data_IF_044089563399
#
_entry.id   IF_044089563399
#
_cell.length_a   1.000
_cell.length_b   1.000
_cell.length_c   1.000
_cell.angle_alpha   90.00
_cell.angle_beta   90.00
_cell.angle_gamma   90.00
#
_symmetry.space_group_name_H-M   'P 1'
#
loop_
_entity.id
_entity.type
_entity.pdbx_description
1 polymer ?
#
# COMPACT_ATOMS: atom_id res chain seq x y z
N UNK A 1 54.03 46.98 -15.96
CA UNK A 1 53.07 46.42 -16.24
C UNK A 1 51.95 44.99 -16.42
N UNK A 2 53.24 44.23 -16.93
CA UNK A 2 52.80 42.66 -16.63
C UNK A 2 51.69 41.78 -15.08
N UNK A 3 52.32 42.61 -14.05
CA UNK A 3 51.85 42.18 -13.37
C UNK A 3 50.64 42.76 -12.48
N UNK A 4 50.19 43.72 -13.35
CA UNK A 4 48.82 44.04 -13.24
C UNK A 4 47.54 43.35 -14.34
N UNK A 5 48.25 43.41 -15.19
CA UNK A 5 47.35 42.87 -16.26
C UNK A 5 46.66 41.22 -15.72
N UNK A 6 48.14 40.63 -15.31
CA UNK A 6 47.51 39.49 -14.36
C UNK A 6 46.78 39.30 -13.53
N UNK A 7 46.99 40.39 -12.12
CA UNK A 7 45.93 40.73 -11.51
C UNK A 7 44.61 40.88 -11.70
N UNK A 8 44.24 41.81 -13.55
CA UNK A 8 43.27 42.03 -13.58
C UNK A 8 42.46 40.64 -14.14
N UNK A 9 43.02 39.99 -14.92
CA UNK A 9 43.10 38.49 -15.72
C UNK A 9 42.59 37.59 -14.53
N UNK A 10 43.21 37.55 -13.22
CA UNK A 10 42.59 36.67 -12.11
C UNK A 10 41.25 37.26 -11.43
N UNK A 11 41.23 38.43 -11.40
CA UNK A 11 39.62 38.91 -11.13
C UNK A 11 38.69 38.40 -12.12
N UNK A 12 39.03 38.52 -13.26
CA UNK A 12 38.21 38.52 -14.65
C UNK A 12 37.72 36.83 -14.06
N UNK A 13 38.68 36.34 -13.91
CA UNK A 13 38.34 34.73 -13.79
C UNK A 13 37.58 34.15 -12.70
N UNK A 14 38.11 34.39 -11.41
CA UNK A 14 37.07 34.61 -10.55
C UNK A 14 35.60 35.26 -10.42
N UNK A 15 35.53 36.46 -11.01
CA UNK A 15 34.15 36.85 -11.17
C UNK A 15 33.24 36.00 -12.32
N UNK A 16 33.72 35.52 -13.37
CA UNK A 16 33.25 34.15 -14.41
C UNK A 16 33.04 33.14 -13.35
N UNK A 17 33.79 32.96 -12.65
CA UNK A 17 33.24 31.44 -11.75
C UNK A 17 32.22 31.28 -10.98
N UNK A 18 32.16 32.26 -10.41
CA UNK A 18 31.55 33.06 -9.13
C UNK A 18 30.14 32.87 -9.88
N UNK A 19 29.58 34.09 -11.02
CA UNK A 19 28.73 33.76 -11.99
C UNK A 19 27.76 32.95 -12.05
N UNK A 20 29.17 32.10 -12.62
CA UNK A 20 28.83 30.23 -13.12
C UNK A 20 28.67 29.34 -11.87
N UNK A 21 29.24 29.69 -11.08
CA UNK A 21 28.60 29.12 -9.66
C UNK A 21 26.99 29.54 -9.36
N UNK A 22 26.95 30.68 -9.47
CA UNK A 22 26.13 30.98 -8.72
C UNK A 22 24.60 30.79 -9.60
N UNK A 23 24.61 30.67 -11.13
CA UNK A 23 23.87 30.41 -11.65
C UNK A 23 23.33 28.75 -11.39
N UNK A 24 23.75 28.07 -10.66
CA UNK A 24 23.82 26.29 -10.30
C UNK A 24 22.70 26.24 -9.52
N UNK A 25 21.56 26.00 -9.46
CA UNK A 25 20.18 25.47 -8.51
C UNK A 25 20.68 24.22 -7.62
N UNK A 26 21.34 23.38 -8.30
CA UNK A 26 21.65 22.23 -7.47
C UNK A 26 23.03 22.49 -6.33
N UNK A 27 22.90 24.11 -5.67
CA UNK A 27 24.08 24.02 -4.31
C UNK A 27 23.96 23.03 -3.53
N UNK A 28 25.13 22.73 -2.76
CA UNK A 28 25.22 22.02 -1.45
C UNK A 28 24.79 23.31 -0.25
N UNK A 29 24.29 22.88 0.86
CA UNK A 29 23.94 24.03 1.69
C UNK A 29 23.87 22.96 3.04
N UNK A 30 24.65 23.64 3.75
CA UNK A 30 24.21 23.18 5.47
C UNK A 30 22.95 22.86 5.79
N UNK A 31 22.85 21.57 6.46
CA UNK A 31 21.27 21.16 7.09
C UNK A 31 20.99 22.30 8.53
N UNK A 32 21.77 22.94 8.66
CA UNK A 32 21.56 23.48 10.37
C UNK A 32 21.26 24.62 9.68
N UNK A 33 22.36 25.56 9.18
CA UNK A 33 22.21 27.10 9.11
C UNK A 33 21.27 27.02 7.95
N UNK A 34 21.47 26.58 6.67
CA UNK A 34 20.37 26.81 5.23
C UNK A 34 21.54 27.69 4.24
N UNK A 35 23.44 28.19 5.17
CA UNK A 35 23.59 28.72 4.12
C UNK A 35 24.43 27.83 2.78
N UNK A 36 23.97 28.24 1.63
CA UNK A 36 24.43 27.13 0.76
C UNK A 36 26.30 27.72 0.76
N UNK A 37 27.06 26.62 0.14
CA UNK A 37 28.24 25.95 0.01
C UNK A 37 28.85 27.60 -1.02
N UNK A 38 29.45 28.20 -0.16
CA UNK A 38 30.69 29.28 -0.99
C UNK A 38 31.29 29.03 -2.04
N UNK A 39 31.34 29.98 -3.47
CA UNK A 39 32.22 29.60 -4.60
C UNK A 39 34.10 28.81 -4.10
N UNK A 40 34.56 29.99 -3.04
CA UNK A 40 35.33 29.94 -2.70
C UNK A 40 35.40 28.06 -2.11
N UNK A 41 34.32 27.73 -1.02
CA UNK A 41 34.92 26.29 -0.61
C UNK A 41 34.32 25.13 -1.36
N UNK A 42 33.74 25.09 -2.56
CA UNK A 42 33.79 24.51 -3.17
C UNK A 42 34.91 24.58 -4.07
N UNK A 43 35.02 25.19 -4.81
CA UNK A 43 36.68 25.32 -5.61
C UNK A 43 37.71 24.60 -4.92
N UNK A 44 38.02 24.81 -3.00
CA UNK A 44 38.03 24.36 -2.23
C UNK A 44 38.24 23.05 -1.93
N UNK A 45 37.01 22.57 -2.80
CA UNK A 45 36.82 21.07 -2.35
C UNK A 45 36.37 20.84 -0.86
N UNK A 46 36.32 22.01 0.36
CA UNK A 46 35.66 21.72 1.37
C UNK A 46 34.17 21.14 1.57
N UNK A 47 34.32 20.19 2.35
CA UNK A 47 32.92 19.81 2.68
C UNK A 47 32.52 19.82 3.60
N UNK A 48 32.88 20.79 4.54
CA UNK A 48 31.92 21.17 5.70
C UNK A 48 31.80 22.75 6.06
N UNK A 49 30.64 22.80 6.39
CA UNK A 49 30.58 24.24 6.71
C UNK A 49 31.47 25.04 8.08
N UNK A 50 31.72 26.41 8.19
CA UNK A 50 32.48 26.83 8.76
C UNK A 50 32.47 27.11 10.41
N UNK A 51 30.71 27.74 9.78
CA UNK A 51 30.15 28.08 11.32
C UNK A 51 29.49 26.41 12.07
N UNK A 52 28.73 25.83 11.60
CA UNK A 52 28.62 24.29 12.30
C UNK A 52 29.42 23.48 12.41
N UNK A 53 30.19 22.82 11.71
CA UNK A 53 31.24 21.85 11.21
C UNK A 53 30.31 20.32 10.57
N UNK A 54 28.98 20.96 10.46
CA UNK A 54 28.51 19.75 9.44
C UNK A 54 28.93 19.91 8.05
N UNK A 55 29.02 18.78 7.60
CA UNK A 55 28.91 18.09 5.95
C UNK A 55 27.77 19.17 4.97
N UNK A 56 28.20 19.68 3.94
CA UNK A 56 27.40 19.98 2.96
C UNK A 56 26.51 19.32 2.49
N UNK A 57 25.36 19.10 1.96
CA UNK A 57 24.34 17.86 1.38
C UNK A 57 23.48 18.99 0.78
N UNK A 58 22.45 18.46 -0.20
CA UNK A 58 21.57 18.98 -0.92
C UNK A 58 20.29 19.23 0.50
N UNK A 59 19.64 20.32 0.41
CA UNK A 59 18.87 20.80 1.53
C UNK A 59 17.40 19.87 1.26
N UNK A 60 17.21 19.60 0.25
CA UNK A 60 16.15 18.61 -0.44
C UNK A 60 16.41 16.98 -0.96
N UNK A 61 17.19 16.25 -0.26
CA UNK A 61 17.46 14.89 -0.32
C UNK A 61 16.03 14.32 -0.22
N UNK A 62 16.35 13.13 -1.35
CA UNK A 62 14.60 12.34 -1.59
C UNK A 62 14.59 11.81 -0.53
N UNK A 63 16.05 11.49 0.32
CA UNK A 63 15.46 10.26 1.93
C UNK A 63 15.19 10.87 3.11
N UNK A 64 15.38 12.13 2.60
CA UNK A 64 14.14 13.33 4.28
C UNK A 64 13.00 13.52 3.72
N UNK A 65 12.70 13.48 1.95
CA UNK A 65 10.92 13.93 1.85
C UNK A 65 10.35 12.50 1.72
N UNK A 66 10.84 11.26 1.91
CA UNK A 66 10.56 10.29 0.93
C UNK A 66 9.73 9.48 2.38
N UNK A 67 10.16 9.73 3.45
CA UNK A 67 9.35 9.12 4.54
C UNK A 67 7.89 9.62 4.78
N UNK A 68 7.81 11.21 4.60
CA UNK A 68 6.94 12.10 4.70
C UNK A 68 5.86 11.86 3.74
N UNK A 69 6.32 11.56 2.62
CA UNK A 69 5.93 11.65 1.24
C UNK A 69 5.25 10.11 1.20
N UNK A 70 6.01 9.05 1.39
CA UNK A 70 4.83 7.69 1.26
C UNK A 70 4.23 7.61 2.35
N UNK A 71 4.25 7.91 3.82
CA UNK A 71 3.02 8.43 4.72
C UNK A 71 1.89 8.77 4.12
N UNK A 72 2.12 9.88 3.25
CA UNK A 72 1.25 10.63 3.29
C UNK A 72 0.23 9.94 2.11
N UNK A 73 0.93 9.22 0.96
CA UNK A 73 0.11 8.54 0.30
C UNK A 73 -0.12 7.44 0.50
N UNK A 74 0.27 6.16 1.61
CA UNK A 74 -0.42 5.19 1.93
C UNK A 74 -1.77 5.81 2.58
N UNK A 75 -1.58 6.88 3.57
CA UNK A 75 -2.90 7.65 4.04
C UNK A 75 -3.79 7.68 3.27
N UNK A 76 -3.92 8.81 1.86
CA UNK A 76 -4.63 8.74 0.93
C UNK A 76 -5.15 7.45 0.28
N UNK A 77 -4.41 6.38 0.41
CA UNK A 77 -4.58 5.10 -0.70
C UNK A 77 -5.89 4.57 0.50
N UNK A 78 -5.55 4.52 1.66
CA UNK A 78 -6.13 4.04 2.71
C UNK A 78 -7.81 4.85 2.84
N UNK A 79 -7.95 5.66 2.80
CA UNK A 79 -9.40 6.47 3.01
C UNK A 79 -9.90 6.11 1.45
N UNK A 80 -9.32 6.33 0.42
CA UNK A 80 -10.05 6.09 -0.50
C UNK A 80 -10.60 4.76 -0.72
N UNK A 81 -10.01 3.61 -0.50
CA UNK A 81 -10.26 2.17 -0.03
C UNK A 81 -11.17 1.61 0.75
N UNK A 82 -11.58 2.66 1.97
CA UNK A 82 -12.53 2.94 2.99
C UNK A 82 -13.61 3.48 2.01
N UNK A 83 -13.52 4.21 1.83
CA UNK A 83 -14.77 5.16 0.86
C UNK A 83 -15.41 4.16 -0.15
N UNK A 84 -14.37 3.35 -1.25
CA UNK A 84 -14.72 2.53 -1.99
C UNK A 84 -15.66 1.45 -1.41
N UNK A 85 -15.16 0.90 -0.48
CA UNK A 85 -15.73 0.22 0.62
C UNK A 85 -17.24 0.51 0.89
N UNK A 86 -17.19 1.58 1.20
CA UNK A 86 -18.88 2.26 1.40
C UNK A 86 -19.35 2.19 0.85
N UNK A 87 -19.38 2.73 -0.55
CA UNK A 87 -19.84 3.00 -1.43
C UNK A 87 -20.50 1.54 -2.30
N UNK A 88 -19.34 0.42 -2.30
CA UNK A 88 -19.80 -0.41 -2.44
C UNK A 88 -20.84 -1.20 -1.47
N UNK A 89 -20.80 -1.38 -0.71
CA UNK A 89 -21.53 -1.81 0.92
C UNK A 89 -23.18 -1.35 0.52
N UNK A 90 -23.16 0.54 0.46
CA UNK A 90 -24.53 1.48 0.05
C UNK A 90 -24.91 0.57 -1.30
N UNK A 91 -24.06 0.37 -2.15
CA UNK A 91 -25.20 -0.08 -3.67
C UNK A 91 -25.12 -1.38 -3.25
N UNK A 92 -24.69 -2.48 -2.47
CA UNK A 92 -24.82 -3.93 -2.51
C UNK A 92 -26.68 -3.36 -1.36
N UNK A 93 -26.48 -2.75 -0.14
CA UNK A 93 -28.21 -2.86 0.07
C UNK A 93 -28.93 -2.11 -0.34
N UNK A 94 -28.29 -1.13 -1.44
CA UNK A 94 -30.10 -0.82 -2.46
C UNK A 94 -30.21 -1.88 -3.69
N UNK A 95 -28.95 -2.66 -3.66
CA UNK A 95 -29.86 -3.58 -4.86
C UNK A 95 -30.45 -5.09 -3.66
N UNK A 96 -29.76 -5.18 -2.83
CA UNK A 96 -30.84 -6.20 -1.64
C UNK A 96 -32.00 -5.70 -1.70
N UNK A 97 -32.14 -4.21 -1.45
CA UNK A 97 -33.56 -3.70 -0.98
C UNK A 97 -34.44 -3.23 -2.27
N UNK A 98 -33.87 -3.37 -3.30
CA UNK A 98 -34.83 -3.27 -4.57
C UNK A 98 -35.20 -4.91 -5.14
N UNK A 99 -34.58 -6.07 -4.32
CA UNK A 99 -34.79 -7.46 -4.49
C UNK A 99 -35.94 -7.42 -3.97
N UNK A 100 -35.88 -7.25 -2.66
CA UNK A 100 -36.80 -7.41 -1.51
C UNK A 100 -38.67 -7.47 -2.41
N UNK A 101 -38.89 -7.49 -3.14
CA UNK A 101 -40.25 -7.32 -3.76
C UNK A 101 -41.04 -8.42 -2.69
N UNK A 102 -42.04 -7.58 -2.46
CA UNK A 102 -43.04 -8.36 -1.30
C UNK A 102 -43.60 -9.63 -2.05
N UNK A 103 -43.70 -10.90 -1.51
CA UNK A 103 -44.20 -11.63 -2.09
C UNK A 103 -45.77 -11.76 -2.01
N UNK A 104 -45.75 -12.32 -3.29
CA UNK A 104 -47.31 -12.28 -3.35
C UNK A 104 -47.92 -13.54 -2.27
N UNK A 105 -49.31 -12.83 -2.51
CA UNK A 105 -50.13 -13.58 -1.17
C UNK A 105 -49.81 -14.80 -2.00
N UNK A 106 -49.97 -15.53 -3.16
CA UNK A 106 -49.92 -16.83 -3.90
C UNK A 106 -48.55 -17.11 -3.49
N UNK A 107 -47.42 -16.72 -3.21
CA UNK A 107 -46.28 -17.29 -3.37
C UNK A 107 -45.90 -17.65 -1.89
N UNK A 108 -46.11 -16.68 -1.25
CA UNK A 108 -46.42 -17.34 0.46
C UNK A 108 -47.48 -18.45 0.47
N UNK A 109 -48.17 -18.58 -0.21
CA UNK A 109 -48.87 -19.77 0.26
C UNK A 109 -48.51 -20.93 -0.20
N UNK A 110 -47.68 -20.81 -1.48
CA UNK A 110 -46.96 -22.12 -2.13
C UNK A 110 -45.42 -22.42 -0.99
N UNK A 111 -44.93 -21.66 -0.02
CA UNK A 111 -43.79 -21.83 0.35
C UNK A 111 -44.09 -22.38 1.71
N UNK A 112 -45.65 -22.21 2.12
CA UNK A 112 -46.10 -23.01 3.59
C UNK A 112 -46.21 -24.12 3.01
N UNK A 113 -47.13 -24.12 1.48
CA UNK A 113 -46.60 -25.69 1.11
C UNK A 113 -45.84 -26.41 1.13
N UNK A 114 -44.76 -25.68 0.93
CA UNK A 114 -43.35 -26.92 0.30
C UNK A 114 -42.45 -26.61 1.70
N UNK A 115 -42.65 -26.06 2.82
CA UNK A 115 -42.07 -26.12 3.83
C UNK A 115 -43.10 -27.16 4.64
N UNK A 116 -44.40 -27.51 4.61
CA UNK A 116 -45.03 -28.71 5.42
C UNK A 116 -44.98 -29.67 4.53
N UNK A 117 -44.94 -29.61 3.45
CA UNK A 117 -44.09 -31.05 2.38
C UNK A 117 -42.52 -31.58 2.97
N UNK A 118 -41.92 -30.37 3.52
CA UNK A 118 -40.17 -30.40 3.62
C UNK A 118 -40.27 -31.24 5.09
N UNK A 119 -41.35 -31.50 6.04
CA UNK A 119 -41.21 -31.53 7.41
C UNK A 119 -41.74 -32.68 7.47
N UNK A 120 -42.59 -33.49 6.17
CA UNK A 120 -42.92 -34.67 6.30
C UNK A 120 -41.93 -34.94 5.39
N UNK A 121 -41.23 -35.90 6.15
CA UNK A 121 -39.57 -37.15 5.86
C UNK A 121 -40.41 -37.83 4.48
N UNK A 122 -39.54 -37.55 3.47
CA UNK A 122 -39.42 -38.00 1.96
C UNK A 122 -40.11 -39.47 2.45
N UNK A 123 -40.32 -40.09 1.48
CA UNK A 123 -40.40 -41.68 1.24
C UNK A 123 -39.10 -42.28 1.67
N UNK A 124 -38.33 -41.94 0.37
CA UNK A 124 -36.71 -41.75 0.45
C UNK A 124 -36.26 -41.70 2.08
N UNK A 125 -36.02 -40.38 2.76
CA UNK A 125 -35.99 -40.52 3.72
C UNK A 125 -36.32 -41.62 4.65
N UNK A 126 -37.65 -41.89 4.86
CA UNK A 126 -38.21 -42.59 5.66
C UNK A 126 -37.92 -44.42 5.64
N UNK A 127 -37.23 -44.81 4.38
CA UNK A 127 -37.45 -45.89 3.80
C UNK A 127 -35.99 -46.05 3.73
N UNK A 128 -35.00 -45.08 3.36
CA UNK A 128 -33.06 -45.14 3.36
C UNK A 128 -32.96 -44.37 4.37
N UNK A 129 -32.80 -45.25 5.78
CA UNK A 129 -31.89 -44.68 6.61
C UNK A 129 -30.62 -44.97 5.70
N UNK A 130 -29.36 -43.82 6.03
CA UNK A 130 -28.20 -44.53 6.17
C UNK A 130 -27.69 -45.03 6.83
N UNK A 131 -27.62 -46.25 6.88
CA UNK A 131 -27.07 -47.33 7.14
C UNK A 131 -25.62 -47.02 8.05
N UNK A 132 -25.53 -47.04 9.25
CA UNK A 132 -23.96 -46.24 9.69
C UNK A 132 -23.48 -46.92 9.26
N UNK A 133 -23.64 -48.47 9.33
CA UNK A 133 -22.70 -49.76 9.18
C UNK A 133 -22.66 -50.56 7.96
N UNK A 134 -22.89 -49.68 6.99
CA UNK A 134 -22.94 -50.23 5.33
C UNK A 134 -20.98 -50.09 5.15
N UNK A 135 -20.29 -51.39 5.00
CA UNK A 135 -19.03 -51.53 4.80
C UNK A 135 -18.32 -50.35 4.37
N UNK A 136 -19.18 -50.23 3.03
CA UNK A 136 -18.42 -49.07 2.18
C UNK A 136 -18.12 -47.88 2.63
N UNK A 137 -19.02 -47.44 3.88
CA UNK A 137 -18.33 -46.16 4.76
C UNK A 137 -17.63 -46.18 5.53
N UNK A 138 -17.75 -47.30 6.47
CA UNK A 138 -16.54 -47.73 7.25
C UNK A 138 -15.27 -47.82 6.56
N UNK A 139 -15.56 -48.57 5.12
CA UNK A 139 -14.28 -48.63 4.37
C UNK A 139 -13.23 -47.32 4.11
N UNK A 140 -14.85 -46.14 3.76
CA UNK A 140 -14.07 -45.01 3.29
C UNK A 140 -13.32 -44.27 4.10
N UNK A 141 -13.88 -43.98 5.41
CA UNK A 141 -13.88 -43.41 6.52
C UNK A 141 -12.08 -43.96 7.65
N UNK A 142 -12.40 -45.35 7.05
CA UNK A 142 -10.93 -46.00 7.36
C UNK A 142 -9.29 -45.50 6.72
N UNK A 143 -9.60 -45.33 4.86
CA UNK A 143 -9.19 -44.75 4.04
C UNK A 143 -8.60 -43.77 4.46
N UNK A 144 -9.49 -42.50 4.76
CA UNK A 144 -9.67 -41.40 4.87
C UNK A 144 -8.52 -41.09 6.64
N UNK A 145 -8.82 -41.86 7.51
CA UNK A 145 -7.71 -41.68 8.82
C UNK A 145 -6.78 -42.19 8.10
N UNK A 146 -6.40 -43.20 7.29
CA UNK A 146 -5.03 -43.51 6.78
C UNK A 146 -4.35 -42.52 6.39
N UNK A 147 -5.06 -41.54 5.54
CA UNK A 147 -4.42 -40.67 4.52
C UNK A 147 -4.22 -39.02 5.19
N UNK A 148 -4.75 -39.41 6.52
CA UNK A 148 -4.93 -37.66 7.28
C UNK A 148 -3.53 -38.64 8.40
N UNK A 149 -3.40 -39.89 9.06
CA UNK A 149 -1.88 -40.19 9.43
C UNK A 149 -1.03 -40.06 8.48
N UNK A 150 -1.10 -40.16 7.31
CA UNK A 150 0.44 -40.05 6.49
C UNK A 150 0.71 -38.53 6.36
N UNK A 151 0.09 -38.00 6.23
CA UNK A 151 -0.14 -36.74 6.00
C UNK A 151 0.25 -35.62 7.59
N UNK A 152 0.57 -36.13 8.64
CA UNK A 152 0.95 -35.81 9.99
C UNK A 152 1.87 -36.44 10.29
N UNK A 153 2.46 -37.06 9.65
CA UNK A 153 3.79 -38.27 9.55
C UNK A 153 5.10 -37.34 9.13
N UNK A 154 4.43 -36.39 8.39
CA UNK A 154 5.62 -35.37 7.28
C UNK A 154 6.04 -33.98 8.25
#
# INVERSE_FOLDING_TARGET
>A
MEAAERNRKKKLDLSRGENDYDARLDKKACPKCGLPQSYSEFKDKKKRCQQCGVEFRFLNAWGDIEHNFTSRMAESSRVQAESKKQVHAQMADQESTRLKMNKSAKQLQYEKQFAMKSNKQTFLERNYTLNSDSKTKRAQLELEAKRKSARSTK
#
